data_IF_476050091586
#
_entry.id   IF_476050091586
#
_cell.length_a   1.000
_cell.length_b   1.000
_cell.length_c   1.000
_cell.angle_alpha   90.00
_cell.angle_beta   90.00
_cell.angle_gamma   90.00
#
_symmetry.space_group_name_H-M   'P 1'
#
loop_
_entity.id
_entity.type
_entity.pdbx_description
1 polymer ?
#
# COMPACT_ATOMS: atom_id res chain seq x y z
N UNK A 1 -1.75 14.89 -5.32
CA UNK A 1 -0.53 14.14 -5.29
C UNK A 1 0.73 14.67 -5.41
N UNK A 2 0.88 16.00 -6.62
CA UNK A 2 1.64 16.79 -6.73
C UNK A 2 2.04 17.56 -5.34
N UNK A 3 2.02 17.17 -4.27
CA UNK A 3 2.16 18.25 -3.16
C UNK A 3 2.61 16.94 -2.02
N UNK A 4 3.00 15.84 -1.98
CA UNK A 4 3.03 14.76 -1.34
C UNK A 4 4.64 14.21 -1.46
N UNK A 5 5.33 14.94 -0.90
CA UNK A 5 6.96 14.47 -1.24
C UNK A 5 7.55 13.47 -0.36
N UNK A 6 6.98 13.10 1.12
CA UNK A 6 7.08 12.21 1.94
C UNK A 6 5.42 11.47 2.22
N UNK A 7 6.01 9.85 2.60
CA UNK A 7 4.95 8.97 3.13
C UNK A 7 5.08 8.47 4.44
N UNK A 8 5.22 8.43 5.95
CA UNK A 8 5.04 7.85 6.59
C UNK A 8 4.43 6.67 6.67
N UNK A 9 5.39 5.42 6.48
CA UNK A 9 4.66 4.33 6.94
C UNK A 9 4.61 3.32 7.73
N UNK A 10 3.74 3.88 9.12
CA UNK A 10 3.34 3.31 10.17
C UNK A 10 2.09 2.28 10.36
N UNK A 11 2.26 1.13 11.01
CA UNK A 11 1.28 0.00 11.20
C UNK A 11 0.48 0.75 12.55
N UNK A 12 -0.45 -0.52 12.61
CA UNK A 12 -1.68 0.03 13.72
C UNK A 12 -2.67 -1.05 13.28
N UNK A 13 -3.04 -1.67 14.95
CA UNK A 13 -4.10 -2.37 14.75
C UNK A 13 -5.59 -1.71 15.68
N UNK A 14 -6.73 -1.88 15.25
CA UNK A 14 -7.96 -1.34 16.15
C UNK A 14 -8.77 -2.63 16.06
N UNK A 15 -8.91 -2.93 17.61
CA UNK A 15 -10.07 -4.32 18.20
C UNK A 15 -10.48 -3.81 19.11
N UNK A 16 -12.02 -3.19 19.33
CA UNK A 16 -12.41 -2.77 20.09
C UNK A 16 -13.25 -3.81 20.45
N UNK A 17 -13.45 -3.79 21.96
CA UNK A 17 -14.50 -4.73 22.72
C UNK A 17 -15.65 -4.41 23.21
N UNK A 18 -15.61 -3.02 22.84
CA UNK A 18 -16.96 -2.29 23.24
C UNK A 18 -17.00 -1.70 24.84
N UNK A 19 -15.21 -1.66 25.51
CA UNK A 19 -15.24 -1.21 26.72
C UNK A 19 -14.56 -0.54 26.64
N UNK A 20 -13.83 0.05 25.48
CA UNK A 20 -13.33 1.12 25.35
C UNK A 20 -13.54 2.81 25.02
N UNK A 21 -13.40 3.65 25.72
CA UNK A 21 -13.65 5.34 25.35
C UNK A 21 -13.42 5.07 23.84
N UNK A 22 -13.96 6.45 23.19
CA UNK A 22 -13.33 6.44 21.74
C UNK A 22 -12.25 6.65 21.81
N UNK A 23 -11.35 7.05 22.72
CA UNK A 23 -9.25 7.59 22.38
C UNK A 23 -8.98 5.92 23.37
N UNK A 24 -9.40 4.79 23.59
CA UNK A 24 -9.17 3.84 24.04
C UNK A 24 -8.85 4.31 25.84
N UNK A 25 -9.20 4.68 26.45
CA UNK A 25 -8.77 5.21 27.79
C UNK A 25 -7.70 5.34 27.94
N UNK A 26 -7.16 5.22 29.31
CA UNK A 26 -5.94 5.14 30.14
C UNK A 26 -5.66 4.00 30.26
N UNK A 27 -5.84 3.20 29.43
CA UNK A 27 -5.75 1.61 29.60
C UNK A 27 -4.10 1.45 29.23
N UNK A 28 -3.59 -0.05 29.85
CA UNK A 28 -2.01 -0.46 29.89
C UNK A 28 -2.01 -0.46 28.27
N UNK A 29 -0.90 -0.04 27.60
CA UNK A 29 -0.97 0.42 26.26
C UNK A 29 -1.24 -1.57 25.60
N UNK A 30 -0.74 -2.74 25.91
CA UNK A 30 -1.21 -4.19 25.36
C UNK A 30 -2.84 -4.07 25.80
N UNK A 31 -3.47 -3.03 26.35
CA UNK A 31 -4.73 -3.78 26.55
C UNK A 31 -5.76 -2.59 25.90
N UNK A 32 -4.85 -1.64 25.16
CA UNK A 32 -5.91 -0.39 24.06
C UNK A 32 -6.34 -1.33 22.76
N UNK A 33 -7.54 -0.68 22.41
CA UNK A 33 -8.32 -0.97 21.24
C UNK A 33 -7.24 -0.83 20.26
N UNK A 34 -6.94 0.89 20.57
CA UNK A 34 -5.79 0.91 19.16
C UNK A 34 -4.48 1.16 19.67
N UNK A 35 -3.63 0.25 19.04
CA UNK A 35 -2.38 0.82 19.20
C UNK A 35 -1.57 0.52 17.68
N UNK A 36 -0.34 0.85 17.88
CA UNK A 36 0.35 0.77 16.72
C UNK A 36 1.04 -0.49 16.98
N UNK A 37 1.66 -0.84 15.73
CA UNK A 37 2.31 -2.24 15.43
C UNK A 37 3.42 -2.49 15.12
N UNK A 38 4.44 -2.87 14.69
CA UNK A 38 5.10 -2.91 13.37
C UNK A 38 5.08 -3.27 12.52
N UNK A 39 5.49 -3.10 11.61
CA UNK A 39 5.19 -3.43 9.88
C UNK A 39 4.78 -4.86 9.65
N UNK A 40 3.47 -4.70 9.44
CA UNK A 40 3.12 -6.07 8.61
C UNK A 40 2.36 -7.13 9.75
N UNK A 41 2.37 -6.59 11.08
CA UNK A 41 1.74 -7.24 12.29
C UNK A 41 -0.06 -6.77 12.17
N UNK A 42 -0.13 -5.52 11.72
CA UNK A 42 -1.11 -4.50 12.17
C UNK A 42 -2.30 -4.59 11.29
N UNK A 43 -3.13 -4.00 10.83
CA UNK A 43 -4.50 -3.45 9.92
C UNK A 43 -4.28 -3.14 8.92
N UNK A 44 -3.00 -2.14 8.64
CA UNK A 44 -3.33 -1.48 7.82
C UNK A 44 -2.94 -1.91 6.11
N UNK A 45 -4.03 -1.32 5.49
CA UNK A 45 -3.84 -1.93 4.13
C UNK A 45 -2.84 -1.55 3.26
N UNK A 46 -1.55 -1.73 3.43
CA UNK A 46 -0.35 -1.02 2.20
C UNK A 46 -0.66 -1.50 1.55
N UNK A 47 -1.01 -2.68 0.74
CA UNK A 47 -1.26 -3.34 -0.12
C UNK A 47 -1.73 -2.10 -1.31
N UNK A 48 -3.12 -1.81 -0.68
CA UNK A 48 -4.35 -0.80 -1.23
C UNK A 48 -3.38 0.59 -1.46
N UNK A 49 -3.06 0.95 -0.19
CA UNK A 49 -2.01 2.28 -0.23
C UNK A 49 -1.04 2.65 -1.08
N UNK A 50 0.20 1.48 -1.40
CA UNK A 50 1.06 1.33 -2.12
C UNK A 50 0.46 1.38 -3.82
N UNK A 51 -0.31 0.87 -4.18
CA UNK A 51 -1.38 0.21 -5.60
C UNK A 51 -1.72 2.12 -5.86
N UNK A 52 -2.74 2.55 -5.06
CA UNK A 52 -2.55 4.24 -4.78
C UNK A 52 -1.61 5.29 -4.82
N UNK A 53 -0.65 4.83 -4.69
CA UNK A 53 0.69 6.36 -4.88
C UNK A 53 0.82 5.61 -5.99
N UNK A 54 1.26 4.49 -6.61
CA UNK A 54 1.64 3.87 -7.91
C UNK A 54 0.50 4.24 -9.27
N UNK A 55 -0.68 4.49 -8.53
CA UNK A 55 -1.01 5.32 -10.04
C UNK A 55 -1.41 6.28 -10.16
N UNK A 56 -0.75 6.90 -9.14
CA UNK A 56 -0.45 8.93 -9.28
C UNK A 56 0.98 8.96 -9.08
N UNK A 57 1.93 8.17 -9.94
CA UNK A 57 3.17 8.20 -10.44
C UNK A 57 4.16 8.80 -8.75
N UNK A 58 3.90 8.34 -8.01
CA UNK A 58 4.49 8.75 -6.35
C UNK A 58 5.88 7.76 -6.62
N UNK A 59 7.01 8.84 -6.94
CA UNK A 59 8.12 8.55 -6.68
C UNK A 59 9.06 8.98 -5.79
N UNK A 60 8.18 9.37 -4.30
CA UNK A 60 9.13 10.29 -3.44
C UNK A 60 9.36 9.02 -2.45
N UNK A 61 10.05 10.24 -0.91
CA UNK A 61 10.14 9.19 0.36
C UNK A 61 9.22 8.20 0.96
N UNK A 62 9.56 6.91 0.86
CA UNK A 62 8.58 6.23 1.93
C UNK A 62 9.67 6.06 3.20
N UNK A 63 9.22 6.38 4.35
CA UNK A 63 9.66 6.66 5.53
C UNK A 63 9.22 5.47 6.52
N UNK A 64 10.47 4.96 6.75
CA UNK A 64 9.39 3.97 8.35
C UNK A 64 9.35 4.85 9.73
N UNK A 65 8.47 4.62 9.72
CA UNK A 65 8.21 5.44 11.26
C UNK A 65 7.82 3.71 12.12
N UNK A 66 8.44 3.50 13.15
CA UNK A 66 8.02 2.57 14.03
C UNK A 66 7.57 2.70 15.67
N UNK A 67 6.82 1.94 15.87
CA UNK A 67 6.10 2.08 17.79
C UNK A 67 5.99 0.90 17.53
N UNK A 68 5.82 0.31 18.48
CA UNK A 68 5.27 -0.60 18.87
C UNK A 68 6.06 -1.59 20.23
N UNK A 69 4.98 -2.01 21.21
CA UNK A 69 5.34 -2.25 22.55
C UNK A 69 5.19 -3.75 22.43
N UNK A 70 5.06 -4.57 21.47
CA UNK A 70 5.02 -5.89 21.68
C UNK A 70 6.55 -6.71 20.95
N UNK A 71 6.83 -6.10 19.57
CA UNK A 71 8.12 -6.64 19.18
C UNK A 71 9.45 -6.22 19.80
N UNK A 72 10.12 -6.69 19.68
CA UNK A 72 11.72 -6.21 19.62
C UNK A 72 11.93 -5.29 18.75
N UNK A 73 12.32 -3.89 19.27
CA UNK A 73 13.01 -3.13 18.68
C UNK A 73 14.13 -3.14 17.29
N UNK A 74 14.45 -4.11 17.52
CA UNK A 74 15.91 -3.77 16.56
C UNK A 74 15.15 -5.39 15.53
N UNK A 75 14.36 -6.22 15.82
CA UNK A 75 13.87 -6.54 15.03
C UNK A 75 12.61 -6.22 14.11
N UNK A 76 12.18 -5.37 14.59
CA UNK A 76 11.02 -4.83 13.90
C UNK A 76 12.01 -3.15 12.82
N UNK A 77 12.54 -2.81 13.08
CA UNK A 77 14.14 -2.14 12.71
C UNK A 77 14.37 -2.73 11.05
N UNK A 78 14.86 -3.82 11.65
CA UNK A 78 15.18 -4.83 10.66
C UNK A 78 13.83 -5.38 9.43
N UNK A 79 13.46 -5.66 9.97
CA UNK A 79 12.06 -6.23 9.24
C UNK A 79 11.64 -4.77 8.47
N UNK A 80 11.34 -3.79 8.70
CA UNK A 80 10.80 -3.07 8.32
C UNK A 80 10.90 -1.77 6.91
N UNK A 81 12.60 -2.09 6.87
CA UNK A 81 12.62 -1.59 5.25
C UNK A 81 12.55 -2.82 3.88
N UNK A 82 12.94 -3.96 4.42
CA UNK A 82 12.76 -5.36 3.47
C UNK A 82 10.79 -4.90 3.29
N UNK A 83 10.07 -4.65 4.24
CA UNK A 83 8.44 -4.40 3.84
C UNK A 83 8.24 -3.68 3.20
N UNK A 84 9.01 -2.38 3.13
CA UNK A 84 8.64 -1.16 2.85
C UNK A 84 9.09 -1.60 0.88
N UNK A 85 10.01 -2.35 1.00
CA UNK A 85 10.71 -2.57 -0.11
C UNK A 85 9.70 -3.24 -1.44
N UNK A 86 9.26 -4.34 -0.17
CA UNK A 86 8.49 -5.85 -0.88
C UNK A 86 6.90 -5.17 -1.46
N UNK A 87 6.37 -4.23 -0.58
CA UNK A 87 5.24 -3.45 -1.19
C UNK A 87 5.04 -2.35 -1.94
N UNK A 88 6.59 -1.70 -2.91
CA UNK A 88 6.71 -0.85 -3.73
C UNK A 88 6.54 -1.43 -4.83
N UNK A 89 5.63 -1.16 -5.37
CA UNK A 89 5.09 -1.55 -7.32
C UNK A 89 5.51 -0.85 -7.88
N UNK A 90 6.40 -1.66 -8.96
CA UNK A 90 7.01 -0.88 -10.22
C UNK A 90 6.07 -1.00 -10.77
N UNK A 91 5.95 0.23 -11.43
CA UNK A 91 4.96 0.51 -12.61
C UNK A 91 5.40 0.11 -14.00
N UNK A 92 5.33 -0.81 -14.58
CA UNK A 92 5.70 -1.21 -16.09
C UNK A 92 5.50 0.03 -17.09
N UNK A 93 6.64 0.38 -17.59
CA UNK A 93 6.77 1.37 -18.91
C UNK A 93 5.60 1.29 -20.03
N UNK A 94 5.87 -0.69 -20.12
CA UNK A 94 5.09 -1.15 -21.15
C UNK A 94 3.87 -1.37 -21.13
N UNK A 95 3.05 -1.37 -21.45
CA UNK A 95 1.33 -1.91 -21.10
C UNK A 95 1.22 -3.45 -21.46
N UNK A 96 0.54 -4.37 -21.01
CA UNK A 96 0.48 -5.96 -21.29
C UNK A 96 -0.28 -5.89 -22.05
N UNK A 97 -1.21 -4.77 -22.34
CA UNK A 97 -2.57 -5.08 -23.15
C UNK A 97 -2.03 -4.34 -24.81
N UNK A 98 -1.30 -4.78 -25.56
CA UNK A 98 -0.96 -4.59 -26.91
C UNK A 98 -2.16 -4.23 -27.56
N UNK A 99 -3.53 -3.75 -27.05
CA UNK A 99 -4.64 -3.39 -27.41
C UNK A 99 -4.20 -1.73 -27.24
N UNK A 100 -3.46 -1.37 -25.95
CA UNK A 100 -3.45 -0.24 -25.31
C UNK A 100 -2.77 0.85 -26.01
N UNK A 101 -1.61 0.44 -26.82
CA UNK A 101 -0.95 1.61 -27.69
C UNK A 101 -0.81 1.82 -29.02
N UNK A 102 -1.55 0.27 -29.55
CA UNK A 102 -1.12 0.73 -31.29
C UNK A 102 -2.70 1.45 -32.06
N UNK A 103 -2.14 2.24 -33.36
CA UNK A 103 -3.35 2.36 -33.77
C UNK A 103 -4.29 1.27 -34.21
N UNK A 104 -5.05 1.10 -33.74
CA UNK A 104 -6.09 -0.35 -33.87
C UNK A 104 -6.28 0.05 -35.59
N UNK A 105 -5.85 -1.03 -36.11
CA UNK A 105 -6.00 -1.08 -37.64
C UNK A 105 -7.13 -1.65 -37.90
N UNK A 106 -8.50 -1.20 -37.67
CA UNK A 106 -10.11 -1.46 -38.04
C UNK A 106 -9.98 -1.93 -39.05
N UNK A 107 -9.00 -1.93 -40.41
CA UNK A 107 -9.27 -2.95 -41.46
C UNK A 107 -9.09 -4.37 -40.98
N UNK A 108 -7.53 -4.55 -40.59
CA UNK A 108 -7.21 -5.90 -40.05
C UNK A 108 -8.23 -6.26 -39.18
N UNK A 109 -8.52 -5.94 -38.34
CA UNK A 109 -10.27 -6.38 -37.19
C UNK A 109 -11.04 -7.14 -38.20
N UNK A 110 -11.54 -6.11 -39.29
CA UNK A 110 -12.83 -6.52 -40.01
C UNK A 110 -12.42 -7.58 -40.63
N UNK A 111 -11.07 -7.41 -41.32
CA UNK A 111 -10.56 -8.99 -42.05
C UNK A 111 -10.64 -10.15 -41.46
N UNK A 112 -10.14 -9.97 -40.13
CA UNK A 112 -10.36 -11.44 -39.26
C UNK A 112 -11.36 -11.66 -38.90
N UNK A 113 -12.70 -10.96 -38.29
CA UNK A 113 -14.04 -10.89 -38.38
C UNK A 113 -14.72 -11.67 -39.56
N UNK A 114 -13.86 -11.79 -40.53
CA UNK A 114 -14.75 -11.57 -41.65
C UNK A 114 -15.81 -11.09 -42.21
N UNK A 115 -15.90 -9.70 -41.75
CA UNK A 115 -16.79 -8.62 -42.20
C UNK A 115 -16.00 -7.86 -43.06
N UNK A 116 -15.87 -8.19 -44.54
CA UNK A 116 -15.69 -7.79 -45.60
C UNK A 116 -16.96 -7.23 -46.51
N UNK A 117 -17.15 -5.90 -46.11
CA UNK A 117 -18.25 -5.53 -47.30
C UNK A 117 -18.04 -4.35 -47.77
#
# INVERSE_FOLDING_TARGET
>A
HERICAYHVKDAEFNPDGRQGVYSGYQPWLNRAGRFRSLGDGQVDFAGIFSRLATHGYDSWAVLEWECCIKDAEQGAREGAPFIRDHIIKVTEKAFDDFAGGETDRAALRRMMGIEG
#
